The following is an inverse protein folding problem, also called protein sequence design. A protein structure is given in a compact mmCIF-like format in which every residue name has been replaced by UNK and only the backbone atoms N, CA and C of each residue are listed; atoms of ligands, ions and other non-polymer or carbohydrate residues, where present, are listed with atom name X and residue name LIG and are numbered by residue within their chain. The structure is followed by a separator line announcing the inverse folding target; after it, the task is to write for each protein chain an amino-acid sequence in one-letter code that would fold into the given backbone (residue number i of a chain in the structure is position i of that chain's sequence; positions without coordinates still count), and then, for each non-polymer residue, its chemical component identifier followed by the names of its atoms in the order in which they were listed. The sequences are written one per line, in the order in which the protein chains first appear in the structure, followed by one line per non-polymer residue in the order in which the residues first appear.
data_IF_480024415361
#
_entry.id   IF_480024415361
#
_cell.length_a   1.000
_cell.length_b   1.000
_cell.length_c   1.000
_cell.angle_alpha   90.00
_cell.angle_beta   90.00
_cell.angle_gamma   90.00
#
_symmetry.space_group_name_H-M   'P 1'
#
loop_
_entity.id
_entity.type
_entity.pdbx_description
1 polymer ?
#
# COMPACT_ATOMS: atom_id res chain seq x y z
N UNK A 1 1.97 18.33 -22.20
CA UNK A 1 2.53 17.97 -20.86
C UNK A 1 2.36 16.33 -20.47
N UNK A 2 3.74 15.73 -20.52
CA UNK A 2 3.03 14.64 -20.39
C UNK A 2 3.17 14.20 -18.30
N UNK A 3 1.71 14.44 -17.99
CA UNK A 3 1.91 14.10 -16.39
C UNK A 3 2.46 13.26 -15.62
N UNK A 4 3.56 12.80 -15.85
CA UNK A 4 3.56 11.51 -14.98
C UNK A 4 3.03 11.46 -13.35
N UNK A 5 2.57 9.84 -13.26
CA UNK A 5 1.61 9.67 -11.60
C UNK A 5 3.14 10.69 -10.60
N UNK A 6 1.99 10.92 -9.71
CA UNK A 6 2.91 11.58 -8.47
C UNK A 6 3.35 9.92 -7.67
N UNK A 7 4.54 9.97 -7.52
CA UNK A 7 5.39 9.45 -6.96
C UNK A 7 4.96 9.65 -5.56
N UNK A 8 4.44 8.51 -4.85
CA UNK A 8 3.93 8.39 -2.97
C UNK A 8 4.42 7.14 -2.35
N UNK A 9 5.21 7.27 -1.50
CA UNK A 9 5.85 5.95 -0.59
C UNK A 9 5.43 5.85 0.19
N UNK A 10 4.90 4.85 1.05
CA UNK A 10 4.55 4.20 1.76
C UNK A 10 4.42 3.78 2.61
N UNK A 11 5.25 3.45 4.69
CA UNK A 11 5.49 2.74 4.70
C UNK A 11 4.48 2.10 6.07
N UNK A 12 4.23 0.88 6.04
CA UNK A 12 3.49 0.69 6.20
C UNK A 12 3.41 -1.38 6.80
N UNK A 13 2.61 -1.89 7.80
CA UNK A 13 2.73 -3.34 8.16
C UNK A 13 2.02 -4.05 6.69
N UNK A 14 3.14 -5.30 6.24
CA UNK A 14 1.90 -5.89 5.42
C UNK A 14 0.66 -6.88 5.54
N UNK A 15 -0.31 -6.92 5.26
CA UNK A 15 -2.13 -7.70 5.72
C UNK A 15 -1.80 -8.02 4.61
N UNK A 16 -1.89 -9.40 4.95
CA UNK A 16 -2.39 -10.81 3.99
C UNK A 16 -3.77 -10.36 3.87
N UNK A 17 -4.73 -10.12 4.24
CA UNK A 17 -6.01 -10.30 4.40
C UNK A 17 -6.21 -9.01 3.15
N UNK A 18 -6.06 -8.15 2.51
CA UNK A 18 -5.22 -6.90 1.93
C UNK A 18 -6.65 -5.84 2.67
N UNK A 19 -6.74 -6.21 4.13
CA UNK A 19 -8.15 -4.97 4.59
C UNK A 19 -7.43 -3.78 5.12
N UNK A 20 -6.58 -3.49 5.45
CA UNK A 20 -5.40 -3.06 5.92
C UNK A 20 -4.18 -2.89 5.92
N UNK A 21 -3.21 -1.65 6.26
CA UNK A 21 -1.96 -1.55 5.85
C UNK A 21 -1.81 -1.67 4.51
N UNK A 22 -0.15 -1.91 4.18
CA UNK A 22 0.50 -1.87 2.79
C UNK A 22 -0.70 -2.22 1.85
N UNK A 23 -1.19 -2.84 1.48
CA UNK A 23 -2.27 -3.21 0.67
C UNK A 23 -3.53 -2.49 0.13
N UNK A 24 -3.82 -2.23 1.73
CA UNK A 24 -4.80 -1.11 1.41
C UNK A 24 -4.61 0.62 1.46
N UNK A 25 -2.76 0.63 1.51
CA UNK A 25 -2.49 2.20 0.74
C UNK A 25 -2.25 2.19 -0.49
N UNK A 26 -1.74 1.04 -1.25
CA UNK A 26 -1.08 0.74 -2.58
C UNK A 26 -3.03 1.12 -2.90
N UNK A 27 -3.64 0.29 -2.93
CA UNK A 27 -4.70 0.63 -3.72
C UNK A 27 -5.67 2.01 -3.95
N UNK A 28 -5.37 2.66 -2.36
CA UNK A 28 -6.00 4.06 -2.17
C UNK A 28 -5.35 5.14 -3.16
N UNK A 29 -3.94 4.77 -2.79
CA UNK A 29 -2.67 5.57 -3.99
C UNK A 29 -3.01 5.03 -5.42
N UNK A 30 -3.20 4.18 -5.68
CA UNK A 30 -3.64 3.29 -7.23
C UNK A 30 -4.57 4.30 -7.32
N UNK A 31 -6.15 4.38 -6.77
CA UNK A 31 -7.58 4.89 -6.61
C UNK A 31 -7.21 6.47 -7.27
N UNK A 32 -6.50 6.76 -6.68
CA UNK A 32 -5.91 9.10 -6.41
C UNK A 32 -4.77 9.24 -7.82
N UNK A 33 -5.15 8.31 -8.56
CA UNK A 33 -4.00 7.90 -9.75
C UNK A 33 -2.30 8.49 -9.69
N UNK A 34 -1.91 8.35 -8.42
CA UNK A 34 -0.62 7.36 -8.04
C UNK A 34 0.30 6.38 -8.59
N UNK A 35 1.75 6.84 -8.32
CA UNK A 35 2.29 5.52 -8.69
C UNK A 35 2.98 5.20 -7.29
N UNK A 36 2.18 4.05 -6.81
CA UNK A 36 2.74 4.20 -5.62
C UNK A 36 3.87 2.73 -5.07
N UNK A 37 4.87 3.54 -3.97
CA UNK A 37 5.65 2.48 -3.87
C UNK A 37 5.69 1.95 -1.94
N UNK A 38 5.96 1.28 -1.73
CA UNK A 38 6.13 0.07 -0.20
C UNK A 38 7.35 0.54 0.05
N UNK A 39 7.35 0.45 1.72
CA UNK A 39 8.37 0.02 2.27
C UNK A 39 7.78 -0.88 3.38
N UNK A 40 7.89 -1.88 3.38
CA UNK A 40 7.36 -2.94 4.69
C UNK A 40 7.93 -2.69 5.84
N UNK A 41 7.42 -2.62 7.22
CA UNK A 41 8.45 -1.94 8.41
C UNK A 41 8.03 -3.45 8.89
N UNK A 42 6.83 -4.28 8.93
CA UNK A 42 6.35 -5.74 9.58
C UNK A 42 5.21 -6.76 8.30
N UNK A 43 5.43 -7.63 9.09
CA UNK A 43 4.49 -8.68 8.44
C UNK A 43 3.04 -9.04 9.60
N UNK A 44 2.00 -8.67 9.30
CA UNK A 44 1.07 -9.18 9.94
C UNK A 44 0.75 -10.88 9.87
N UNK A 45 0.35 -11.15 10.51
CA UNK A 45 -0.23 -12.65 10.91
C UNK A 45 -2.10 -12.61 11.57
N UNK A 46 -2.71 -13.00 10.70
CA UNK A 46 -4.04 -13.16 11.08
C UNK A 46 -4.42 -14.70 11.44
N UNK A 47 -3.92 -15.58 13.09
CA UNK A 47 -4.79 -16.73 13.24
C UNK A 47 -6.26 -16.61 12.91
N UNK A 48 -6.16 -18.06 12.49
CA UNK A 48 -8.14 -18.62 12.55
C UNK A 48 -8.13 -19.18 14.05
N UNK A 49 -6.98 -19.43 14.72
CA UNK A 49 -7.21 -20.65 15.89
C UNK A 49 -6.73 -19.61 16.97
#
# INVERSE_FOLDING_TARGET
MSHSPPIVLTFAASDPTGGAGLQADLLTLASMGCHPLSVVTALTMQDTR
#
